data_IF_288015379486
#
_entry.id   IF_288015379486
#
_cell.length_a   1.000
_cell.length_b   1.000
_cell.length_c   1.000
_cell.angle_alpha   90.00
_cell.angle_beta   90.00
_cell.angle_gamma   90.00
#
_symmetry.space_group_name_H-M   'P 1'
#
loop_
_entity.id
_entity.type
_entity.pdbx_description
1 polymer ?
#
# COMPACT_ATOMS: atom_id res chain seq x y z
N UNK A 1 6.01 22.28 -8.22
CA UNK A 1 4.78 21.79 -9.37
C UNK A 1 3.54 22.30 -8.99
N UNK A 2 2.26 22.48 -9.60
CA UNK A 2 1.46 23.04 -9.38
C UNK A 2 0.25 22.29 -9.69
N UNK A 3 -0.61 22.04 -9.21
CA UNK A 3 -2.17 21.03 -9.46
C UNK A 3 -2.02 21.38 -11.00
N UNK A 4 -2.37 22.29 -11.41
CA UNK A 4 -3.15 22.42 -12.68
C UNK A 4 -1.17 22.52 -13.71
N UNK A 5 -0.19 22.69 -13.33
CA UNK A 5 1.07 21.92 -14.44
C UNK A 5 0.79 20.42 -14.23
N UNK A 6 0.23 19.62 -13.12
CA UNK A 6 0.65 17.94 -13.02
C UNK A 6 -1.01 17.62 -13.94
N UNK A 7 -2.00 17.85 -13.98
CA UNK A 7 -3.02 18.17 -14.98
C UNK A 7 -2.70 18.29 -16.36
N UNK A 8 -2.24 19.25 -16.48
CA UNK A 8 -1.63 19.02 -18.36
C UNK A 8 -0.62 17.40 -18.42
N UNK A 9 -0.25 16.58 -17.68
CA UNK A 9 0.61 15.40 -17.85
C UNK A 9 -0.25 14.50 -18.34
N UNK A 10 -0.47 13.98 -18.89
CA UNK A 10 -1.68 12.61 -19.29
C UNK A 10 -0.81 11.02 -18.66
N UNK A 11 -1.56 10.43 -17.80
CA UNK A 11 -1.32 9.45 -17.12
C UNK A 11 -1.18 8.26 -18.22
N UNK A 12 -0.37 7.65 -18.51
CA UNK A 12 0.26 6.26 -18.96
C UNK A 12 0.41 5.49 -18.38
N UNK A 13 0.53 3.64 -19.35
CA UNK A 13 1.04 2.58 -18.87
C UNK A 13 2.57 3.12 -18.66
N UNK A 14 3.38 2.36 -17.99
CA UNK A 14 4.62 2.44 -18.03
C UNK A 14 5.47 2.04 -18.89
N UNK A 15 6.04 2.56 -19.39
CA UNK A 15 7.52 2.33 -20.50
C UNK A 15 8.65 2.69 -20.02
N UNK A 16 9.50 2.00 -21.50
CA UNK A 16 10.92 2.51 -20.34
C UNK A 16 11.56 4.62 -21.81
N UNK A 17 11.69 5.17 -20.89
CA UNK A 17 12.18 6.41 -21.10
C UNK A 17 13.51 6.26 -22.55
N UNK A 18 13.84 5.41 -22.36
CA UNK A 18 14.88 5.64 -23.23
C UNK A 18 14.62 4.62 -24.69
N UNK A 19 13.52 3.27 -24.48
CA UNK A 19 13.28 2.86 -25.80
C UNK A 19 11.99 3.19 -26.22
N UNK A 20 11.09 4.02 -25.46
CA UNK A 20 9.28 4.41 -25.83
C UNK A 20 8.66 2.56 -25.65
N UNK A 21 9.45 2.07 -25.57
CA UNK A 21 8.65 0.56 -25.38
C UNK A 21 8.24 0.45 -24.12
N UNK A 22 6.41 -0.58 -23.84
CA UNK A 22 5.97 -0.68 -22.58
C UNK A 22 6.74 -1.66 -21.99
N UNK A 23 6.46 -1.19 -20.55
CA UNK A 23 6.98 -2.27 -20.02
C UNK A 23 5.82 -3.74 -19.69
N UNK A 24 4.85 -3.43 -19.43
CA UNK A 24 3.38 -4.17 -19.94
C UNK A 24 3.00 -4.30 -20.91
N UNK A 25 3.58 -5.16 -22.36
CA UNK A 25 2.52 -4.99 -23.45
C UNK A 25 1.16 -5.10 -23.43
N UNK A 26 1.06 -6.02 -22.44
CA UNK A 26 -0.78 -6.90 -22.58
C UNK A 26 -1.44 -5.88 -21.73
N UNK A 27 -1.04 -4.60 -21.38
CA UNK A 27 -1.88 -3.77 -20.65
C UNK A 27 -2.66 -2.88 -21.77
N UNK A 28 -2.64 -1.37 -21.24
CA UNK A 28 -3.60 0.03 -21.76
C UNK A 28 -2.32 0.49 -22.83
N UNK A 29 -2.31 0.85 -23.75
CA UNK A 29 -1.64 1.50 -25.06
C UNK A 29 -0.58 2.70 -24.26
N UNK A 30 1.04 2.46 -24.49
CA UNK A 30 1.42 3.64 -23.60
C UNK A 30 1.07 5.00 -25.12
N UNK A 31 1.01 6.04 -23.56
CA UNK A 31 0.94 7.41 -24.68
C UNK A 31 -0.65 8.07 -25.69
N UNK A 32 -1.75 6.73 -25.19
CA UNK A 32 -3.01 7.08 -25.84
C UNK A 32 -4.09 7.44 -24.89
N UNK A 33 -3.87 7.75 -23.43
CA UNK A 33 -4.65 7.81 -22.67
C UNK A 33 -5.05 9.50 -22.49
N UNK A 34 -6.65 9.77 -22.86
CA UNK A 34 -6.42 10.92 -22.13
C UNK A 34 -6.70 11.25 -20.35
N UNK A 35 -6.29 10.00 -19.80
CA UNK A 35 -6.48 10.26 -18.00
C UNK A 35 -5.14 11.59 -17.52
N UNK A 36 -5.98 12.61 -16.88
CA UNK A 36 -4.61 13.31 -16.38
C UNK A 36 -4.36 12.46 -14.60
N UNK A 37 -3.85 13.20 -14.53
CA UNK A 37 -3.23 12.82 -12.50
C UNK A 37 -4.36 13.36 -11.93
N UNK A 38 -4.92 12.47 -11.22
CA UNK A 38 -6.09 13.01 -10.02
C UNK A 38 -5.39 13.59 -8.79
N UNK A 39 -6.28 14.72 -8.12
CA UNK A 39 -5.62 14.60 -6.82
C UNK A 39 -7.16 13.27 -5.92
N UNK A 40 -6.39 13.61 -4.42
CA UNK A 40 -6.93 12.76 -3.43
C UNK A 40 -8.29 12.80 -3.35
N UNK A 41 -8.59 14.17 -3.27
CA UNK A 41 -10.22 14.56 -3.35
C UNK A 41 -11.37 14.33 -4.78
N UNK A 42 -10.30 13.91 -5.83
CA UNK A 42 -11.14 13.90 -7.22
C UNK A 42 -11.38 12.21 -6.90
N UNK A 43 -10.36 11.25 -6.26
CA UNK A 43 -10.64 9.93 -6.02
C UNK A 43 -11.44 9.75 -5.53
N UNK A 44 -11.86 10.44 -4.20
CA UNK A 44 -12.47 9.79 -2.91
C UNK A 44 -14.05 10.21 -3.72
N UNK A 45 -13.70 11.23 -4.20
CA UNK A 45 -15.55 11.90 -5.00
C UNK A 45 -15.54 10.73 -6.17
N UNK A 46 -14.75 10.47 -6.87
CA UNK A 46 -15.08 9.08 -7.53
C UNK A 46 -15.83 7.62 -7.14
N UNK A 47 -14.46 7.80 -6.24
CA UNK A 47 -15.01 6.25 -5.14
C UNK A 47 -16.57 5.88 -4.20
N UNK A 48 -16.65 7.50 -3.80
CA UNK A 48 -18.19 7.57 -3.12
C UNK A 48 -19.07 8.26 -3.95
N UNK A 49 -19.14 8.54 -5.40
CA UNK A 49 -20.17 8.39 -6.02
C UNK A 49 -20.55 7.24 -7.17
N UNK A 50 -19.56 6.45 -7.11
CA UNK A 50 -19.66 5.10 -7.46
C UNK A 50 -20.29 4.13 -6.48
N UNK A 51 -19.82 4.51 -5.41
CA UNK A 51 -20.38 3.62 -4.16
C UNK A 51 -22.18 4.16 -4.39
N UNK A 52 -22.63 5.10 -3.94
CA UNK A 52 -23.43 5.64 -4.01
C UNK A 52 -24.44 5.25 -5.38
N UNK A 53 -23.88 4.97 -6.90
CA UNK A 53 -24.44 5.08 -8.09
C UNK A 53 -24.64 3.82 -8.07
N UNK A 54 -23.95 2.68 -7.66
CA UNK A 54 -24.07 0.88 -7.40
C UNK A 54 -24.56 0.23 -6.74
N UNK A 55 -24.64 0.88 -5.44
CA UNK A 55 -24.93 0.10 -4.16
C UNK A 55 -24.28 -0.11 -3.60
N UNK A 56 -23.05 0.10 -3.70
CA UNK A 56 -21.74 -0.84 -3.34
C UNK A 56 -20.95 0.25 -1.81
N UNK A 57 -20.28 -0.01 -1.02
CA UNK A 57 -19.39 0.25 -0.08
C UNK A 57 -17.97 -0.09 0.29
N UNK A 58 -17.58 0.11 -0.96
CA UNK A 58 -15.91 0.26 -1.25
C UNK A 58 -15.31 0.96 -0.53
N UNK A 59 -14.25 0.73 0.39
CA UNK A 59 -13.28 1.60 1.44
C UNK A 59 -11.65 2.08 0.35
N UNK A 60 -11.19 3.01 0.86
CA UNK A 60 -10.03 3.23 0.15
C UNK A 60 -8.81 2.93 1.29
N UNK A 61 -7.71 3.28 0.24
CA UNK A 61 -6.38 2.55 1.22
C UNK A 61 -5.10 3.86 0.38
N UNK A 62 -4.98 4.66 0.68
CA UNK A 62 -4.13 5.63 0.45
C UNK A 62 -2.99 5.19 0.90
N UNK A 63 -1.74 5.78 0.67
CA UNK A 63 -0.27 5.61 0.42
C UNK A 63 0.27 6.94 0.58
N UNK A 64 0.95 7.19 1.93
CA UNK A 64 1.38 8.56 1.87
C UNK A 64 3.24 7.96 1.42
N UNK A 65 3.49 8.60 0.72
CA UNK A 65 4.66 8.86 -0.12
C UNK A 65 5.70 9.79 0.59
N UNK A 66 6.88 8.96 0.53
CA UNK A 66 7.81 10.13 0.94
C UNK A 66 7.76 11.59 2.21
N UNK A 67 7.50 11.10 3.03
CA UNK A 67 6.93 12.25 3.68
C UNK A 67 7.98 13.12 4.65
N UNK A 68 9.15 12.66 4.57
CA UNK A 68 11.12 13.09 4.82
C UNK A 68 11.12 14.05 3.90
N UNK A 69 10.72 13.91 2.22
CA UNK A 69 10.92 14.62 1.04
C UNK A 69 10.05 15.66 1.27
N UNK A 70 8.88 15.25 1.27
CA UNK A 70 7.51 16.34 1.68
C UNK A 70 7.71 17.71 2.78
N UNK A 71 8.57 16.98 3.57
CA UNK A 71 8.48 18.31 4.77
C UNK A 71 10.08 19.30 4.74
N UNK A 72 11.05 18.45 4.26
CA UNK A 72 12.12 19.00 3.32
C UNK A 72 11.89 20.41 2.74
N UNK A 73 10.52 19.88 1.88
CA UNK A 73 10.29 20.88 0.73
C UNK A 73 9.00 21.70 1.46
N UNK A 74 8.74 21.94 2.80
CA UNK A 74 8.31 22.52 3.44
C UNK A 74 6.20 22.02 3.40
N UNK A 75 6.05 20.70 2.92
CA UNK A 75 4.97 20.55 2.50
C UNK A 75 4.63 19.36 3.64
N UNK A 76 3.68 19.45 4.84
CA UNK A 76 3.01 18.33 5.26
C UNK A 76 2.07 17.21 4.95
N UNK A 77 3.02 16.56 3.96
CA UNK A 77 1.78 15.48 3.45
C UNK A 77 0.92 14.87 4.08
N UNK A 78 1.79 13.91 4.95
CA UNK A 78 0.44 13.39 6.19
C UNK A 78 -0.85 14.16 6.78
N UNK A 79 -0.65 15.45 7.28
CA UNK A 79 -1.74 15.95 8.12
C UNK A 79 -2.38 16.62 6.44
N UNK A 80 -2.09 17.07 5.17
CA UNK A 80 -2.76 17.48 3.92
C UNK A 80 -3.48 16.60 3.70
N UNK A 81 -2.94 14.77 3.72
CA UNK A 81 -3.85 13.42 3.22
C UNK A 81 -5.00 13.38 4.19
N UNK A 82 -4.31 13.52 5.75
CA UNK A 82 -5.47 13.08 6.84
C UNK A 82 -6.51 14.48 6.91
N UNK A 83 -6.41 15.90 6.31
CA UNK A 83 -7.10 16.58 6.14
C UNK A 83 -8.27 16.18 5.54
N UNK A 84 -7.86 15.97 4.47
CA UNK A 84 -9.02 15.50 2.91
C UNK A 84 -9.37 14.07 3.60
N UNK A 85 -8.93 13.26 4.01
CA UNK A 85 -9.20 12.22 4.30
C UNK A 85 -10.51 12.59 5.80
N UNK A 86 -10.59 13.53 6.30
CA UNK A 86 -11.41 13.82 7.45
C UNK A 86 -12.60 14.80 6.96
N UNK A 87 -12.42 15.47 5.90
CA UNK A 87 -13.03 16.17 5.09
C UNK A 87 -14.62 15.30 4.38
N UNK A 88 -13.89 14.04 4.35
CA UNK A 88 -14.58 13.06 3.52
C UNK A 88 -15.60 12.12 4.15
N UNK A 89 -15.21 12.09 5.63
CA UNK A 89 -15.65 11.53 6.69
C UNK A 89 -14.88 10.21 7.09
N UNK A 90 -13.87 9.88 6.66
CA UNK A 90 -12.89 8.85 6.85
C UNK A 90 -11.69 9.35 8.31
N UNK A 91 -12.26 9.05 8.86
CA UNK A 91 -11.62 9.61 10.54
C UNK A 91 -11.30 8.69 11.54
N UNK A 92 -11.76 7.30 11.70
CA UNK A 92 -11.68 6.09 12.64
C UNK A 92 -12.22 4.87 12.21
N UNK A 93 -11.60 4.01 13.05
CA UNK A 93 -11.47 2.75 12.64
C UNK A 93 -12.77 1.92 11.85
N UNK A 94 -13.85 2.25 12.30
CA UNK A 94 -15.15 2.39 11.89
C UNK A 94 -15.48 2.29 10.49
N UNK A 95 -14.56 3.67 9.67
CA UNK A 95 -15.06 4.27 8.33
C UNK A 95 -13.65 2.83 7.71
N UNK A 96 -14.38 2.75 6.37
CA UNK A 96 -13.31 1.96 5.48
C UNK A 96 -12.30 2.44 4.72
N UNK A 97 -11.33 2.91 5.67
CA UNK A 97 -10.22 3.53 5.22
C UNK A 97 -9.36 3.19 5.63
N UNK A 98 -7.73 3.03 5.02
CA UNK A 98 -6.54 2.15 5.57
C UNK A 98 -5.76 3.38 5.46
N UNK A 99 -4.50 3.67 5.90
CA UNK A 99 -3.81 4.79 5.72
C UNK A 99 -2.43 4.11 5.70
N UNK A 100 -1.97 4.04 4.64
CA UNK A 100 -0.21 3.15 4.76
C UNK A 100 0.87 4.16 4.26
N UNK A 101 2.15 3.61 5.05
CA UNK A 101 3.32 4.10 5.13
C UNK A 101 4.73 3.13 5.35
N UNK A 102 5.75 3.85 4.52
CA UNK A 102 6.44 2.80 4.51
C UNK A 102 7.88 2.88 5.93
N UNK A 103 7.47 4.54 5.90
CA UNK A 103 8.68 5.09 6.73
C UNK A 103 7.78 5.10 8.54
N UNK A 104 8.45 4.60 9.05
CA UNK A 104 7.93 4.26 10.60
C UNK A 104 8.12 5.48 11.56
N UNK A 105 8.87 6.14 11.08
CA UNK A 105 8.67 7.63 12.50
C UNK A 105 7.84 8.48 12.10
N UNK A 106 7.23 8.46 10.63
CA UNK A 106 6.26 9.11 9.82
C UNK A 106 4.67 8.11 10.56
N UNK A 107 4.56 6.74 10.68
CA UNK A 107 3.24 6.17 11.35
C UNK A 107 3.95 6.38 12.87
N UNK A 108 4.03 6.62 13.51
CA UNK A 108 4.38 7.00 14.77
C UNK A 108 3.76 8.01 14.89
N UNK A 109 4.48 9.09 14.32
CA UNK A 109 3.86 10.72 14.30
C UNK A 109 2.15 10.51 13.73
N UNK A 110 1.80 10.14 12.59
CA UNK A 110 0.27 9.56 12.38
C UNK A 110 0.10 9.46 13.39
N UNK A 111 -0.15 8.88 13.98
CA UNK A 111 -0.87 7.63 15.48
C UNK A 111 -0.54 9.15 16.44
N UNK A 112 0.99 9.32 16.90
CA UNK A 112 1.19 9.93 18.24
C UNK A 112 0.14 11.48 18.17
N UNK A 113 1.26 11.86 16.93
CA UNK A 113 1.39 13.15 16.98
C UNK A 113 -0.02 14.62 16.29
N UNK A 114 -0.17 13.52 15.13
CA UNK A 114 -1.50 13.81 14.07
C UNK A 114 -2.52 13.43 14.77
N UNK A 115 -2.73 11.87 15.76
CA UNK A 115 -3.80 11.85 16.70
C UNK A 115 -4.85 10.78 15.71
N UNK A 116 -4.43 10.51 14.68
CA UNK A 116 -5.06 10.12 13.69
C UNK A 116 -5.98 8.49 13.87
N UNK A 117 -7.31 8.41 14.24
CA UNK A 117 -7.88 7.45 14.61
C UNK A 117 -8.19 6.30 13.93
N UNK A 118 -8.39 6.31 12.61
CA UNK A 118 -8.59 5.48 11.41
C UNK A 118 -7.42 4.04 11.76
N UNK A 119 -7.90 3.65 10.48
CA UNK A 119 -7.03 2.01 10.52
C UNK A 119 -5.34 2.47 9.46
N UNK A 120 -4.58 1.87 10.47
CA UNK A 120 -3.15 2.90 10.08
C UNK A 120 -2.17 1.26 9.59
N UNK A 121 -1.79 0.89 8.66
CA UNK A 121 -0.60 -0.02 7.98
C UNK A 121 0.76 -0.09 7.74
N UNK A 122 1.76 -0.09 8.36
CA UNK A 122 3.80 -0.34 7.89
C UNK A 122 4.06 -1.11 7.00
N UNK A 123 3.87 -0.74 6.14
CA UNK A 123 4.55 -1.03 5.03
C UNK A 123 6.13 -1.56 5.37
N UNK A 124 6.49 -2.89 4.93
CA UNK A 124 7.52 -3.23 5.24
C UNK A 124 8.32 -3.40 3.61
N UNK A 125 9.91 -3.54 3.58
CA UNK A 125 10.22 -3.29 2.28
C UNK A 125 11.72 -4.58 2.92
N UNK A 126 12.06 -4.88 1.40
CA UNK A 126 13.70 -6.29 1.55
C UNK A 126 14.58 -5.00 1.75
N UNK A 127 14.59 -3.91 1.35
CA UNK A 127 15.48 -2.62 1.47
C UNK A 127 14.93 -1.41 2.34
N UNK A 128 16.16 -0.16 1.84
CA UNK A 128 16.20 1.14 2.61
C UNK A 128 14.65 1.60 1.15
N UNK A 129 14.15 2.53 1.69
CA UNK A 129 13.06 2.95 1.13
C UNK A 129 12.82 4.40 1.06
N UNK A 130 13.31 5.11 0.05
CA UNK A 130 14.01 6.64 -0.40
C UNK A 130 14.50 7.35 0.34
N UNK A 131 14.03 8.25 1.41
CA UNK A 131 14.97 9.03 2.12
C UNK A 131 14.32 8.55 3.98
N UNK A 132 13.48 7.66 3.80
CA UNK A 132 13.36 6.86 5.25
C UNK A 132 14.60 6.25 6.15
N UNK A 133 14.91 6.46 7.09
CA UNK A 133 15.22 5.74 7.83
C UNK A 133 14.72 4.78 8.86
N UNK A 134 13.74 3.89 8.46
CA UNK A 134 13.41 2.64 8.54
C UNK A 134 14.12 1.35 8.58
N UNK A 135 14.44 1.14 9.61
CA UNK A 135 14.72 -0.28 9.60
C UNK A 135 13.74 -1.16 9.34
N UNK A 136 13.89 -1.92 7.63
CA UNK A 136 13.21 -3.02 7.72
C UNK A 136 13.44 -4.16 8.47
N UNK A 137 14.69 -4.76 7.80
CA UNK A 137 15.07 -5.70 9.14
C UNK A 137 14.69 -6.18 10.44
N UNK A 138 15.11 -4.58 10.95
CA UNK A 138 14.69 -5.37 12.42
C UNK A 138 12.32 -5.09 12.26
N UNK A 139 12.13 -4.64 11.61
CA UNK A 139 10.58 -4.13 11.97
C UNK A 139 10.06 -5.54 11.20
N UNK A 140 10.15 -6.24 10.91
CA UNK A 140 10.04 -7.76 10.07
C UNK A 140 10.38 -8.90 11.17
N UNK A 141 11.35 -8.47 12.32
CA UNK A 141 11.26 -9.37 13.47
C UNK A 141 10.30 -9.42 14.67
N UNK A 142 9.93 -10.49 15.58
CA UNK A 142 9.25 -10.32 16.74
C UNK A 142 9.02 -8.56 17.59
N UNK A 143 9.93 -8.65 17.93
CA UNK A 143 10.50 -7.50 18.18
C UNK A 143 9.79 -5.79 17.58
N UNK A 144 10.13 -6.17 16.61
CA UNK A 144 10.09 -5.11 15.78
C UNK A 144 8.57 -5.46 15.18
N UNK A 145 7.90 -6.39 14.63
CA UNK A 145 6.27 -6.31 14.69
C UNK A 145 5.67 -5.49 16.41
N UNK A 146 6.23 -5.90 17.48
CA UNK A 146 5.42 -5.34 18.64
C UNK A 146 5.76 -3.89 18.81
N UNK A 147 6.48 -3.01 18.25
CA UNK A 147 7.06 -2.02 18.36
C UNK A 147 5.99 -1.42 16.80
N UNK A 148 5.73 -2.12 15.85
CA UNK A 148 4.66 -1.88 14.81
C UNK A 148 3.09 -2.07 15.85
N UNK A 149 2.80 -2.93 16.21
CA UNK A 149 1.64 -3.12 17.39
C UNK A 149 1.30 -2.17 18.07
N UNK A 150 2.46 -1.34 18.71
CA UNK A 150 2.07 0.30 19.74
C UNK A 150 1.19 0.70 18.71
N UNK A 151 1.56 0.94 17.36
CA UNK A 151 0.73 2.45 16.57
C UNK A 151 0.34 2.28 15.36
N UNK A 152 0.39 0.68 14.74
CA UNK A 152 -0.44 0.73 13.75
C UNK A 152 -1.46 -0.66 13.96
N UNK A 153 -1.86 -0.77 12.97
CA UNK A 153 -3.39 -1.47 12.71
C UNK A 153 -2.64 -3.03 12.08
N UNK A 154 -1.99 -2.87 11.18
CA UNK A 154 -1.40 -3.96 10.82
C UNK A 154 0.04 -3.59 9.98
N UNK A 155 0.57 -4.80 8.95
CA UNK A 155 1.28 -4.30 8.04
C UNK A 155 1.09 -5.13 6.77
N UNK A 156 2.00 -3.98 5.50
CA UNK A 156 1.87 -4.48 4.70
C UNK A 156 3.31 -4.91 3.81
N UNK A 157 3.70 -6.19 3.98
CA UNK A 157 4.97 -6.75 3.29
C UNK A 157 5.11 -7.30 1.82
N UNK A 158 6.27 -6.97 1.10
CA UNK A 158 6.24 -7.65 -0.24
C UNK A 158 5.63 -9.48 0.03
N UNK A 159 5.40 -9.89 -1.22
CA UNK A 159 4.82 -11.13 -1.20
C UNK A 159 6.27 -12.36 -0.72
N UNK A 160 7.55 -11.50 -1.11
CA UNK A 160 8.67 -12.64 -0.76
C UNK A 160 9.13 -12.74 0.53
N UNK A 161 8.37 -11.91 1.11
CA UNK A 161 8.69 -11.97 2.91
C UNK A 161 7.97 -12.77 3.87
N UNK A 162 6.80 -13.25 2.88
CA UNK A 162 5.88 -14.12 3.77
C UNK A 162 5.71 -15.47 2.83
N UNK A 163 6.21 -15.54 1.10
CA UNK A 163 6.08 -17.31 0.93
C UNK A 163 7.38 -16.62 0.36
N UNK A 164 8.75 -17.42 0.50
CA UNK A 164 9.56 -17.16 0.05
C UNK A 164 9.79 -18.51 -1.10
N UNK A 165 8.73 -19.37 -1.36
CA UNK A 165 9.20 -20.52 -2.64
C UNK A 165 7.94 -21.64 -2.40
N UNK A 166 8.67 -22.62 -3.23
CA UNK A 166 7.47 -24.00 -3.25
C UNK A 166 8.67 -25.19 -3.28
N UNK A 167 8.88 -26.27 -2.59
CA UNK A 167 9.25 -27.07 -2.89
C UNK A 167 8.77 -28.40 -1.90
N UNK A 168 8.71 -29.33 -2.99
CA UNK A 168 7.93 -30.60 -3.72
C UNK A 168 6.57 -30.27 -3.51
N UNK A 169 5.98 -29.43 -3.95
CA UNK A 169 4.11 -28.87 -3.45
C UNK A 169 3.96 -28.40 -2.03
N UNK A 170 5.10 -28.25 -1.71
CA UNK A 170 4.51 -27.33 -0.21
C UNK A 170 5.00 -25.93 -0.44
N UNK A 171 4.37 -24.86 0.13
CA UNK A 171 5.08 -24.09 0.31
C UNK A 171 5.84 -23.63 1.10
N UNK A 172 6.74 -22.62 1.38
CA UNK A 172 7.90 -22.14 1.97
C UNK A 172 7.83 -21.18 2.75
N UNK A 173 6.43 -21.26 3.95
CA UNK A 173 5.90 -19.80 4.21
C UNK A 173 6.99 -19.31 5.80
N UNK A 174 7.29 -17.96 5.61
CA UNK A 174 8.05 -17.16 6.79
C UNK A 174 6.79 -17.35 8.22
N UNK A 175 7.82 -17.02 9.44
CA UNK A 175 6.98 -17.13 10.66
C UNK A 175 6.10 -15.38 10.75
N UNK A 176 6.37 -14.57 9.40
CA UNK A 176 5.63 -13.61 9.89
C UNK A 176 4.57 -13.22 10.25
N UNK A 177 3.43 -14.10 8.98
CA UNK A 177 2.48 -13.53 9.37
C UNK A 177 1.70 -14.04 10.65
N UNK A 178 2.13 -15.47 11.22
CA UNK A 178 1.84 -16.19 12.18
C UNK A 178 2.37 -15.21 13.57
N UNK A 179 3.58 -14.14 13.74
CA UNK A 179 4.22 -13.68 14.83
C UNK A 179 3.01 -12.12 14.35
N UNK A 180 2.56 -11.54 13.74
CA UNK A 180 1.70 -10.65 13.17
C UNK A 180 0.61 -10.59 13.90
N UNK A 181 0.00 -11.86 13.34
CA UNK A 181 -1.17 -12.06 13.90
C UNK A 181 -1.06 -12.57 15.62
N UNK A 182 0.05 -12.81 16.07
CA UNK A 182 0.22 -13.12 17.40
C UNK A 182 -0.08 -11.71 18.43
N UNK A 183 0.24 -10.50 17.19
CA UNK A 183 0.27 -9.19 18.15
C UNK A 183 -0.52 -8.76 17.69
N UNK A 184 -2.06 -9.37 17.19
CA UNK A 184 -3.38 -8.56 16.94
C UNK A 184 -2.85 -7.57 15.57
N UNK A 185 -1.56 -7.66 14.63
CA UNK A 185 -1.99 -7.17 13.33
C UNK A 185 -2.24 -8.06 12.51
N UNK A 186 -3.20 -6.96 11.47
CA UNK A 186 -3.56 -7.45 10.14
C UNK A 186 -2.49 -7.64 9.24
N UNK A 187 -2.61 -8.62 8.49
CA UNK A 187 -1.36 -8.48 7.49
C UNK A 187 -2.17 -8.57 5.63
N UNK A 188 -1.51 -7.51 5.07
CA UNK A 188 -1.83 -7.21 3.73
C UNK A 188 -0.84 -7.06 2.47
N UNK A 189 -0.40 -8.37 2.35
CA UNK A 189 0.81 -8.32 1.63
C UNK A 189 0.50 -7.71 -0.33
N UNK A 190 2.34 -7.56 -0.83
CA UNK A 190 1.82 -7.05 -1.87
C UNK A 190 2.86 -7.04 -2.45
N UNK A 191 2.90 -6.98 -4.41
CA UNK A 191 2.07 -7.03 -4.98
C UNK A 191 0.97 -8.03 -5.52
N UNK A 192 0.08 -8.49 -5.78
CA UNK A 192 -0.49 -9.21 -6.81
C UNK A 192 -0.59 -8.95 -8.29
N UNK A 193 -0.05 -9.44 -8.73
CA UNK A 193 -0.48 -9.23 -10.47
C UNK A 193 -0.57 -10.88 -11.31
N UNK A 194 -1.43 -10.78 -12.00
CA UNK A 194 -1.79 -11.71 -13.00
C UNK A 194 -0.79 -11.90 -14.38
N UNK A 195 0.16 -10.75 -14.09
CA UNK A 195 0.89 -10.14 -15.38
C UNK A 195 2.13 -10.67 -14.68
N UNK A 196 2.46 -10.82 -13.66
CA UNK A 196 3.85 -10.92 -12.96
C UNK A 196 3.93 -11.71 -11.74
N UNK A 197 3.70 -13.10 -12.48
CA UNK A 197 3.83 -13.61 -10.96
C UNK A 197 5.06 -14.70 -10.04
N UNK A 198 5.15 -14.78 -9.09
CA UNK A 198 6.28 -15.62 -8.51
C UNK A 198 6.58 -16.63 -9.40
N UNK A 199 7.68 -16.75 -9.39
CA UNK A 199 8.37 -17.99 -10.09
C UNK A 199 7.87 -19.18 -9.83
N UNK A 200 7.32 -19.25 -8.29
CA UNK A 200 6.75 -20.55 -7.72
C UNK A 200 4.66 -21.07 -8.07
N UNK A 201 4.84 -19.77 -8.62
CA UNK A 201 3.03 -19.86 -8.74
C UNK A 201 3.02 -20.23 -10.27
N UNK A 202 1.84 -20.82 -10.52
CA UNK A 202 1.61 -21.19 -11.97
C UNK A 202 0.47 -20.36 -12.56
N UNK A 203 -0.78 -20.21 -11.51
CA UNK A 203 -1.31 -19.41 -11.93
C UNK A 203 -1.71 -18.32 -11.09
N UNK A 204 -2.99 -17.15 -11.16
CA UNK A 204 -2.95 -16.33 -10.01
C UNK A 204 -3.69 -16.59 -9.20
N UNK A 205 -4.64 -17.73 -9.69
CA UNK A 205 -5.53 -18.26 -8.63
C UNK A 205 -4.85 -19.48 -7.62
N UNK A 206 -3.61 -19.78 -8.28
CA UNK A 206 -2.77 -20.57 -6.93
C UNK A 206 -2.52 -19.47 -6.15
N UNK A 207 -1.65 -18.50 -6.48
CA UNK A 207 -1.15 -17.11 -6.06
C UNK A 207 -2.03 -16.93 -4.96
N UNK A 208 -3.36 -16.49 -5.06
CA UNK A 208 -4.49 -16.58 -4.41
C UNK A 208 -4.83 -17.28 -3.48
N UNK A 209 -4.96 -18.31 -3.81
CA UNK A 209 -5.53 -19.64 -2.88
C UNK A 209 -3.72 -19.69 -1.51
N UNK A 210 -2.47 -19.54 -2.43
CA UNK A 210 -1.54 -19.66 -1.24
C UNK A 210 -1.81 -18.72 -0.02
N UNK A 211 -1.71 -17.42 -0.34
CA UNK A 211 -1.51 -16.23 0.52
C UNK A 211 -3.46 -16.19 1.55
N UNK A 212 -4.30 -16.33 0.71
CA UNK A 212 -5.85 -15.95 1.40
C UNK A 212 -6.08 -17.11 2.20
N UNK A 213 -5.83 -18.68 1.79
CA UNK A 213 -6.26 -19.61 2.03
C UNK A 213 -4.91 -20.58 2.84
N UNK A 214 -3.75 -20.33 2.43
CA UNK A 214 -2.85 -21.55 3.35
C UNK A 214 -2.25 -20.84 4.06
N UNK A 215 -1.86 -19.70 4.11
CA UNK A 215 -0.86 -18.54 4.48
C UNK A 215 -2.21 -18.24 5.89
N UNK A 216 -3.39 -17.52 4.93
CA UNK A 216 -4.35 -17.03 6.23
C UNK A 216 -4.04 -15.16 5.85
N UNK A 217 -3.61 -14.90 5.23
CA UNK A 217 -3.46 -13.28 5.39
C UNK A 217 -4.97 -12.69 5.47
N UNK A 218 -4.74 -11.02 6.16
CA UNK A 218 -6.32 -10.32 5.99
C UNK A 218 -6.50 -9.57 5.16
N UNK A 219 -5.61 -9.48 3.34
CA UNK A 219 -6.19 -8.82 2.34
C UNK A 219 -4.79 -9.02 1.79
N UNK A 220 -4.95 -8.17 0.79
CA UNK A 220 -3.90 -8.27 -0.55
C UNK A 220 -4.04 -7.32 -1.47
N UNK A 221 -3.17 -6.58 -1.86
CA UNK A 221 -2.70 -5.53 -3.00
C UNK A 221 -2.59 -5.92 -4.71
#
# INVERSE_FOLDING_TARGET
FTVAGLKQLAASERFDPRTGNAVFPGRFPVGRSPFQVPTLEEELQLVQGLNKSRGRDAGVYPEIKEPVWHRKQGQDISRIVLDVLARYGYRTKADKVYVQCFDFEEVKRIRGELGYQGRLVQLLADGPQFESATDHAFLRTRAGLGEIAKVADGIGPPLGLVVTGKTGGALQVTDLVRDAHALGLQVHPYTFRADALPAWAGSFDELLRAFLVEVGVDGIF
#
